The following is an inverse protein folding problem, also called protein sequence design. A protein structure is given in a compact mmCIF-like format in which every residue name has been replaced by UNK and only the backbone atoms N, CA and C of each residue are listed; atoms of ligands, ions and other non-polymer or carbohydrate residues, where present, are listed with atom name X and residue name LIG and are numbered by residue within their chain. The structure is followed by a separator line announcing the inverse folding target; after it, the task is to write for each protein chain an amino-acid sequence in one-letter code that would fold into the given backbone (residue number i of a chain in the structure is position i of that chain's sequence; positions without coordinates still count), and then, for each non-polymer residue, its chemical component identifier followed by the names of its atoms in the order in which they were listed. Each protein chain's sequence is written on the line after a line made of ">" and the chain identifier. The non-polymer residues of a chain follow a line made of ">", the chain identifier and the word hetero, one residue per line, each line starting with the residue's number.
data_IF_461586673972
#
_entry.id   IF_461586673972
#
_cell.length_a   1.000
_cell.length_b   1.000
_cell.length_c   1.000
_cell.angle_alpha   90.00
_cell.angle_beta   90.00
_cell.angle_gamma   90.00
#
_symmetry.space_group_name_H-M   'P 1'
#
loop_
_entity.id
_entity.type
_entity.pdbx_description
1 polymer ?
#
# COMPACT_ATOMS: atom_id res chain seq x y z
N UNK A 1 13.50 0.25 20.06
CA UNK A 1 13.68 -0.54 19.57
C UNK A 1 14.32 -1.91 19.80
N UNK A 2 13.86 -3.14 18.61
CA UNK A 2 14.20 -4.14 19.43
C UNK A 2 14.64 -5.57 17.90
N UNK A 3 16.18 -5.67 18.26
CA UNK A 3 16.47 -6.65 16.51
C UNK A 3 17.56 -5.82 16.03
N UNK A 4 18.12 -6.89 14.70
CA UNK A 4 19.47 -6.68 13.79
C UNK A 4 19.17 -5.19 13.22
N UNK A 5 19.48 -4.35 13.13
CA UNK A 5 19.54 -3.39 12.12
C UNK A 5 18.09 -2.20 12.08
N UNK A 6 17.29 -2.00 13.22
CA UNK A 6 16.36 -1.78 13.65
C UNK A 6 16.57 -0.20 13.39
N UNK A 7 16.12 1.01 12.82
CA UNK A 7 16.34 2.40 13.07
C UNK A 7 17.29 2.59 12.40
N UNK A 8 18.27 2.13 11.98
CA UNK A 8 19.74 2.14 11.07
C UNK A 8 19.91 3.79 11.12
N UNK A 9 18.97 4.39 10.52
CA UNK A 9 19.00 5.54 9.29
C UNK A 9 18.16 6.45 10.11
N UNK A 10 17.64 6.12 11.19
CA UNK A 10 17.12 7.05 12.13
C UNK A 10 17.74 8.18 12.96
N UNK A 11 17.31 9.77 12.26
CA UNK A 11 18.17 10.56 12.92
C UNK A 11 17.36 11.20 14.25
N UNK A 12 16.12 11.87 13.99
CA UNK A 12 15.49 12.91 14.34
C UNK A 12 13.97 12.07 14.78
N UNK A 13 13.02 10.80 14.41
CA UNK A 13 12.54 10.28 14.64
C UNK A 13 12.09 10.46 15.53
N UNK A 14 10.66 9.87 16.40
CA UNK A 14 10.86 9.60 17.91
C UNK A 14 9.45 9.40 18.07
N UNK A 15 9.43 8.64 19.27
CA UNK A 15 8.31 7.86 19.90
C UNK A 15 7.99 6.50 18.49
N UNK A 16 8.84 5.83 18.24
CA UNK A 16 8.96 4.52 17.23
C UNK A 16 8.79 3.27 18.10
N UNK A 17 8.27 2.57 17.71
CA UNK A 17 8.73 0.89 18.34
C UNK A 17 8.94 -0.01 16.75
N UNK A 18 9.79 -0.58 16.99
CA UNK A 18 10.90 -1.13 16.11
C UNK A 18 11.03 -2.39 16.31
N UNK A 19 10.58 -3.71 16.04
CA UNK A 19 10.49 -5.21 16.81
C UNK A 19 11.11 -5.72 15.30
N UNK A 20 12.41 -6.96 15.64
CA UNK A 20 12.38 -7.25 13.90
C UNK A 20 13.76 -6.97 13.13
N UNK A 21 14.52 -8.06 12.78
CA UNK A 21 15.63 -7.50 11.56
C UNK A 21 15.14 -6.35 10.75
N UNK A 22 16.00 -5.70 10.22
CA UNK A 22 15.30 -4.28 9.53
C UNK A 22 14.09 -3.25 9.37
N UNK A 23 13.93 -3.63 10.83
CA UNK A 23 12.69 -3.08 10.50
C UNK A 23 13.00 -1.11 10.61
N UNK A 24 12.32 -0.89 10.22
CA UNK A 24 12.67 1.30 10.37
C UNK A 24 14.34 1.47 9.39
N UNK A 25 14.70 0.01 8.39
CA UNK A 25 16.16 -0.04 8.39
C UNK A 25 16.45 1.65 7.28
N UNK A 26 15.58 2.19 6.92
CA UNK A 26 15.91 3.55 6.38
C UNK A 26 14.87 4.72 6.41
N UNK A 27 14.11 4.65 7.30
CA UNK A 27 13.29 5.68 7.96
C UNK A 27 14.21 6.78 8.56
N UNK A 28 14.66 8.48 8.36
CA UNK A 28 15.45 9.11 9.71
C UNK A 28 14.48 10.00 10.32
N UNK A 29 13.04 10.67 9.87
CA UNK A 29 12.35 11.40 10.57
C UNK A 29 10.96 10.76 10.99
N UNK A 30 10.38 9.86 10.33
CA UNK A 30 9.41 8.88 10.79
C UNK A 30 8.87 9.02 12.57
N UNK A 31 7.95 9.99 12.67
CA UNK A 31 7.69 9.61 14.08
C UNK A 31 6.19 8.96 14.40
N UNK A 32 6.45 8.57 15.44
CA UNK A 32 4.98 7.31 16.19
C UNK A 32 4.21 6.54 15.52
N UNK A 33 5.58 5.46 14.67
CA UNK A 33 5.47 3.99 14.22
C UNK A 33 5.43 3.27 15.05
N UNK A 34 4.80 2.13 14.46
CA UNK A 34 4.70 0.46 15.24
C UNK A 34 5.37 -0.28 13.73
N UNK A 35 6.41 -0.81 14.41
CA UNK A 35 6.41 -1.64 13.31
C UNK A 35 7.28 -3.12 13.54
N UNK A 36 6.30 -4.26 13.36
CA UNK A 36 7.09 -5.73 14.12
C UNK A 36 7.18 -7.01 12.79
N UNK A 37 8.42 -7.31 12.41
CA UNK A 37 8.60 -8.18 11.71
C UNK A 37 9.72 -7.82 10.70
N UNK A 38 10.15 -8.65 9.81
CA UNK A 38 11.55 -8.81 8.93
C UNK A 38 11.52 -7.48 8.21
N UNK A 39 12.17 -6.37 8.05
CA UNK A 39 11.66 -4.91 6.92
C UNK A 39 10.39 -4.42 7.56
N UNK A 40 9.78 -4.25 8.30
CA UNK A 40 8.40 -3.95 8.64
C UNK A 40 8.73 -2.54 8.71
N UNK A 41 8.06 -1.74 8.02
CA UNK A 41 7.94 -0.22 7.80
C UNK A 41 9.08 0.52 7.31
N UNK A 42 9.87 -0.34 6.47
CA UNK A 42 11.17 0.24 6.02
C UNK A 42 10.64 1.08 4.60
N UNK A 43 11.62 2.11 4.76
CA UNK A 43 11.48 3.08 3.30
C UNK A 43 12.96 2.46 2.72
N UNK A 44 12.84 2.28 1.45
CA UNK A 44 13.55 1.90 0.48
C UNK A 44 14.40 3.02 0.22
N UNK A 45 13.97 3.87 -0.48
CA UNK A 45 14.32 4.96 -1.23
C UNK A 45 15.27 6.26 -0.19
N UNK A 46 14.71 6.38 1.14
CA UNK A 46 15.12 7.18 1.66
C UNK A 46 16.53 7.75 1.63
N UNK A 47 17.12 7.89 0.19
CA UNK A 47 18.52 8.18 -0.10
C UNK A 47 18.75 10.06 -0.51
N UNK A 48 17.23 10.52 -0.66
CA UNK A 48 16.66 11.94 -0.75
C UNK A 48 16.52 12.24 0.70
N UNK A 49 17.02 13.45 1.42
CA UNK A 49 17.42 14.30 2.84
C UNK A 49 16.19 14.33 2.96
N UNK A 50 15.60 15.29 1.96
CA UNK A 50 13.97 16.09 1.57
C UNK A 50 12.93 15.28 1.55
N UNK A 51 13.00 14.06 1.52
CA UNK A 51 11.72 13.48 1.64
C UNK A 51 10.80 12.81 2.63
N UNK A 52 9.74 13.15 3.12
CA UNK A 52 9.22 12.92 3.75
C UNK A 52 8.99 11.63 4.45
N UNK A 53 9.29 10.99 5.47
CA UNK A 53 8.79 9.66 6.07
C UNK A 53 7.72 9.21 6.50
N UNK A 54 7.52 7.93 6.57
CA UNK A 54 6.17 7.77 7.48
C UNK A 54 5.49 8.25 8.77
N UNK A 55 4.50 8.95 9.17
CA UNK A 55 4.10 9.13 10.37
C UNK A 55 3.22 8.56 10.72
N UNK A 56 2.91 7.89 11.97
CA UNK A 56 1.77 7.49 12.28
C UNK A 56 1.43 6.30 12.27
N UNK A 57 1.81 5.39 11.31
CA UNK A 57 1.97 4.09 10.65
C UNK A 57 2.09 2.89 11.68
N UNK A 58 1.45 2.08 10.92
CA UNK A 58 1.66 0.39 11.62
C UNK A 58 1.77 -0.30 10.63
N UNK A 59 2.64 -1.11 10.80
CA UNK A 59 3.51 -2.23 9.72
C UNK A 59 3.26 -3.53 10.59
N UNK A 60 2.75 -4.26 10.09
CA UNK A 60 3.28 -5.71 11.13
C UNK A 60 2.95 -7.01 10.10
N UNK A 61 4.52 -7.48 9.96
CA UNK A 61 4.63 -8.66 9.38
C UNK A 61 5.58 -8.66 8.37
N UNK A 62 6.09 -9.65 7.54
CA UNK A 62 7.54 -9.78 6.42
C UNK A 62 6.88 -9.12 5.55
N UNK A 63 8.24 -7.83 5.47
CA UNK A 63 7.46 -6.72 4.39
C UNK A 63 6.45 -5.77 4.62
N UNK A 64 5.94 -5.96 4.95
CA UNK A 64 4.71 -5.04 5.49
C UNK A 64 4.93 -3.74 5.62
N UNK A 65 4.23 -3.15 4.81
CA UNK A 65 4.70 -1.31 4.30
C UNK A 65 6.28 -1.06 4.31
N UNK A 66 7.01 -2.52 3.43
CA UNK A 66 8.22 -2.19 2.94
C UNK A 66 8.08 -1.18 1.43
N UNK A 67 8.09 0.25 1.75
CA UNK A 67 8.05 0.51 0.65
C UNK A 67 8.54 1.74 0.20
N UNK A 68 8.35 2.42 -1.13
CA UNK A 68 9.15 3.68 -1.68
C UNK A 68 8.31 4.79 -1.81
N UNK A 69 8.37 5.00 -0.32
CA UNK A 69 7.73 6.56 -0.07
C UNK A 69 8.40 7.43 -0.60
N UNK A 70 7.62 8.34 -1.85
CA UNK A 70 8.40 9.78 -2.31
C UNK A 70 7.01 10.38 -1.71
N UNK A 71 7.33 11.26 -1.09
CA UNK A 71 5.74 11.87 -0.58
C UNK A 71 5.34 12.04 1.23
N UNK A 72 4.36 12.28 0.93
CA UNK A 72 3.45 12.38 2.53
C UNK A 72 2.72 10.68 2.82
N UNK A 73 3.08 9.80 3.42
CA UNK A 73 2.52 8.56 3.64
C UNK A 73 2.22 8.54 4.90
N UNK A 74 1.01 8.75 5.53
CA UNK A 74 0.62 8.79 7.24
C UNK A 74 -0.67 7.91 7.74
N UNK A 75 -1.14 7.54 8.81
CA UNK A 75 -1.53 7.13 9.29
C UNK A 75 -1.77 5.39 8.56
N UNK A 76 -1.34 4.76 7.81
CA UNK A 76 -1.88 3.53 7.16
C UNK A 76 -0.98 2.50 7.75
N UNK A 77 -2.02 1.37 8.26
CA UNK A 77 -1.99 -0.14 8.44
C UNK A 77 -1.74 -0.71 7.71
N UNK A 78 -0.59 -1.55 7.69
CA UNK A 78 -0.28 -2.87 6.72
C UNK A 78 -0.03 -4.09 7.30
N UNK A 79 -0.76 -5.14 7.58
CA UNK A 79 -0.46 -6.19 8.53
C UNK A 79 -1.00 -7.28 7.50
N UNK A 80 0.45 -8.39 7.66
CA UNK A 80 0.49 -9.17 6.95
C UNK A 80 1.79 -9.54 5.81
N UNK A 81 1.94 -10.64 5.03
CA UNK A 81 2.91 -10.77 4.30
C UNK A 81 2.72 -9.70 2.87
N UNK A 82 3.79 -9.23 2.80
CA UNK A 82 3.95 -8.18 1.93
C UNK A 82 2.97 -7.30 1.71
N UNK A 83 2.23 -6.92 2.78
CA UNK A 83 0.96 -5.92 2.77
C UNK A 83 1.10 -4.44 2.85
N UNK A 84 0.92 -3.78 1.48
CA UNK A 84 1.44 -2.45 1.36
C UNK A 84 2.61 -2.57 0.89
N UNK A 85 3.28 -3.78 0.34
CA UNK A 85 4.56 -3.43 -0.26
C UNK A 85 4.55 -3.24 -1.79
N UNK A 86 5.72 -2.22 -2.41
CA UNK A 86 4.87 -1.48 -3.37
C UNK A 86 4.29 -0.47 -3.59
N UNK A 87 3.61 -0.29 -3.20
CA UNK A 87 3.27 1.50 -2.74
C UNK A 87 4.06 2.10 -3.21
N UNK A 88 3.98 3.11 -4.29
CA UNK A 88 4.84 4.07 -4.90
C UNK A 88 6.39 3.62 -5.16
N UNK A 89 6.27 2.71 -6.61
CA UNK A 89 7.60 3.33 -7.86
C UNK A 89 6.90 3.39 -8.94
N UNK A 90 6.78 4.60 -8.79
CA UNK A 90 7.27 5.61 -10.45
C UNK A 90 8.67 6.19 -10.15
N UNK A 91 9.38 5.15 -11.20
CA UNK A 91 10.42 5.83 -11.70
C UNK A 91 10.34 7.27 -12.12
N UNK A 92 9.25 8.01 -11.76
CA UNK A 92 8.68 9.10 -12.49
C UNK A 92 9.59 10.66 -11.76
N UNK A 93 10.47 11.30 -11.91
CA UNK A 93 10.83 12.59 -11.74
C UNK A 93 9.75 13.25 -11.44
N UNK A 94 8.57 12.86 -11.54
CA UNK A 94 6.91 13.33 -11.73
C UNK A 94 6.87 13.78 -9.52
N UNK A 95 6.28 14.63 -9.22
CA UNK A 95 6.53 15.09 -7.93
C UNK A 95 5.01 14.89 -7.72
N UNK A 96 4.22 14.36 -8.70
CA UNK A 96 2.89 14.52 -8.43
C UNK A 96 1.90 12.75 -7.79
N UNK A 97 2.90 11.58 -7.33
CA UNK A 97 2.64 10.74 -7.21
C UNK A 97 2.58 10.15 -5.54
N UNK A 98 1.36 11.07 -4.71
CA UNK A 98 2.50 11.39 -3.10
C UNK A 98 1.65 11.05 -2.29
N UNK A 99 0.24 10.43 -2.15
CA UNK A 99 -0.89 10.82 -1.38
C UNK A 99 -1.32 9.42 -0.50
N UNK A 100 -0.65 8.65 -0.01
CA UNK A 100 -0.60 7.52 0.43
C UNK A 100 -1.07 7.53 1.85
N UNK A 101 -2.22 8.17 2.37
CA UNK A 101 -2.40 8.68 3.71
C UNK A 101 -3.98 7.78 4.61
N UNK A 102 -4.30 7.18 5.64
CA UNK A 102 -4.98 6.67 5.67
C UNK A 102 -6.17 5.43 5.21
N UNK A 103 -5.06 4.68 5.51
CA UNK A 103 -5.15 3.24 4.71
C UNK A 103 -5.19 2.06 5.49
N UNK A 104 -6.24 0.97 5.74
CA UNK A 104 -5.70 -0.36 5.98
C UNK A 104 -6.00 -0.85 5.21
N UNK A 105 -4.55 -2.34 5.24
CA UNK A 105 -4.07 -3.06 4.25
C UNK A 105 -4.02 -4.50 5.09
N UNK A 106 -4.63 -5.27 5.34
CA UNK A 106 -4.63 -6.74 6.47
C UNK A 106 -5.13 -7.84 5.07
N UNK A 107 -4.08 -8.82 4.89
CA UNK A 107 -3.65 -9.75 4.20
C UNK A 107 -2.62 -9.68 3.63
N UNK A 108 -2.56 -11.08 2.69
CA UNK A 108 -0.90 -11.64 2.07
C UNK A 108 -1.01 -10.81 0.75
N UNK A 109 -0.39 -10.27 0.60
CA UNK A 109 -0.05 -9.07 -0.63
C UNK A 109 -1.06 -8.00 -1.10
N UNK A 110 -1.38 -7.65 0.18
CA UNK A 110 -2.60 -6.84 -0.30
C UNK A 110 -1.70 -5.52 -0.38
N UNK A 111 -2.82 -5.17 -1.39
CA UNK A 111 -2.18 -3.55 -1.99
C UNK A 111 -0.78 -3.67 -2.66
N UNK A 112 -0.86 -4.89 -3.17
CA UNK A 112 0.75 -5.08 -3.72
C UNK A 112 0.74 -3.91 -5.04
N UNK A 113 1.13 -2.99 -5.12
CA UNK A 113 1.08 -2.53 -6.57
C UNK A 113 2.33 -1.83 -6.94
N UNK A 114 3.11 -2.81 -7.99
CA UNK A 114 4.11 -3.32 -8.47
C UNK A 114 4.48 -1.98 -9.59
N UNK A 115 4.97 -0.79 -9.33
CA UNK A 115 5.33 0.37 -10.00
C UNK A 115 4.54 1.18 -10.65
N UNK A 116 3.72 1.66 -10.03
CA UNK A 116 2.29 2.61 -10.13
C UNK A 116 2.23 3.87 -9.28
N UNK A 117 2.24 4.82 -10.26
CA UNK A 117 2.11 6.19 -9.65
C UNK A 117 0.72 6.48 -9.23
N UNK A 118 0.06 6.36 -8.33
CA UNK A 118 -1.20 7.51 -7.79
C UNK A 118 -1.36 6.92 -6.39
N UNK A 119 -2.78 8.23 -6.16
CA UNK A 119 -3.22 8.57 -4.92
C UNK A 119 -3.94 7.07 -4.29
N UNK A 120 -3.56 6.68 -2.93
CA UNK A 120 -4.29 5.59 -2.29
C UNK A 120 -4.51 6.14 -1.16
N UNK A 121 -6.07 6.53 -1.03
CA UNK A 121 -6.49 7.55 0.02
C UNK A 121 -7.85 6.82 0.50
N UNK A 122 -7.51 6.85 2.10
CA UNK A 122 -8.80 6.26 2.74
C UNK A 122 -9.20 5.11 2.53
N UNK A 123 -8.59 3.78 2.00
CA UNK A 123 -9.24 2.59 1.96
C UNK A 123 -9.05 1.30 2.89
N UNK A 124 -10.18 0.62 3.22
CA UNK A 124 -10.08 -0.47 3.74
C UNK A 124 -10.12 -1.66 2.73
N UNK A 125 -8.94 -2.46 2.40
CA UNK A 125 -8.39 -3.56 1.81
C UNK A 125 -8.10 -4.54 2.63
N UNK A 126 -8.86 -6.02 2.55
CA UNK A 126 -8.51 -6.99 3.44
C UNK A 126 -8.84 -8.42 2.56
N UNK A 127 -7.74 -8.70 2.47
CA UNK A 127 -7.89 -10.61 1.93
C UNK A 127 -6.44 -10.96 0.99
N UNK A 128 -6.25 -12.28 0.87
CA UNK A 128 -5.03 -12.57 0.03
C UNK A 128 -5.31 -11.40 -1.42
N UNK A 129 -4.28 -10.85 -1.79
CA UNK A 129 -4.02 -10.18 -3.21
C UNK A 129 -5.61 -9.66 -3.46
N UNK A 130 -6.17 -8.87 -2.25
CA UNK A 130 -7.31 -7.68 -2.54
C UNK A 130 -6.13 -6.74 -3.15
N UNK A 131 -6.89 -6.26 -4.04
CA UNK A 131 -6.24 -4.44 -4.57
C UNK A 131 -5.16 -4.89 -5.38
N UNK A 132 -4.50 -5.97 -5.41
CA UNK A 132 -2.91 -6.06 -6.14
C UNK A 132 -2.91 -6.30 -7.65
N UNK A 133 -1.89 -5.49 -8.07
CA UNK A 133 -1.42 -5.73 -9.43
C UNK A 133 -0.56 -5.57 -9.79
N UNK A 134 -0.05 -7.08 -10.52
CA UNK A 134 1.40 -7.58 -10.80
C UNK A 134 2.05 -6.56 -12.23
N UNK A 135 1.71 -6.15 -13.07
CA UNK A 135 2.04 -5.57 -14.22
C UNK A 135 1.42 -3.99 -14.52
N UNK A 136 2.30 -3.04 -14.47
CA UNK A 136 2.57 -2.27 -15.14
C UNK A 136 1.34 -1.08 -15.78
N UNK A 137 0.76 -1.47 -15.24
CA UNK A 137 -0.52 -0.11 -15.36
C UNK A 137 -0.35 1.32 -15.56
N UNK A 138 -0.42 1.85 -16.05
CA UNK A 138 0.28 3.19 -16.59
C UNK A 138 0.01 4.17 -15.42
N UNK A 139 0.69 4.90 -15.92
CA UNK A 139 0.37 6.49 -14.58
C UNK A 139 -0.83 6.73 -14.68
N UNK A 140 -1.26 7.03 -13.32
CA UNK A 140 -1.99 7.29 -13.12
C UNK A 140 -3.68 6.66 -12.31
N UNK A 141 -3.24 5.56 -11.78
CA UNK A 141 -4.89 4.75 -11.05
C UNK A 141 -4.72 5.40 -9.41
N UNK A 142 -5.35 5.80 -8.96
CA UNK A 142 -6.07 6.50 -7.87
C UNK A 142 -7.19 5.34 -7.41
N UNK A 143 -7.13 5.15 -6.09
CA UNK A 143 -7.85 4.42 -5.13
C UNK A 143 -8.25 5.19 -3.95
N UNK A 144 -9.20 5.65 -4.10
CA UNK A 144 -9.57 6.53 -2.90
C UNK A 144 -10.77 6.03 -2.35
N UNK A 145 -10.81 6.17 -1.13
CA UNK A 145 -12.44 6.11 -0.34
C UNK A 145 -13.02 4.92 -0.86
N UNK A 146 -12.37 3.41 -0.61
CA UNK A 146 -12.78 2.33 -1.51
C UNK A 146 -12.88 1.26 -0.25
N UNK A 147 -13.58 0.67 -0.18
CA UNK A 147 -13.51 -0.83 0.82
C UNK A 147 -13.75 -1.96 -0.16
N UNK A 148 -12.38 -3.23 -0.33
CA UNK A 148 -12.33 -4.17 -0.81
C UNK A 148 -11.78 -5.06 0.22
N UNK A 149 -12.94 -6.15 0.44
CA UNK A 149 -12.54 -7.10 1.46
C UNK A 149 -12.75 -8.26 0.33
N UNK A 150 -12.34 -9.51 0.39
CA UNK A 150 -12.35 -10.63 -0.05
C UNK A 150 -10.79 -11.35 -0.61
N UNK A 151 -10.64 -12.70 -0.93
CA UNK A 151 -9.42 -13.32 -1.82
C UNK A 151 -10.02 -12.29 -3.13
N UNK A 152 -8.57 -11.40 -4.02
CA UNK A 152 -8.57 -11.20 -4.84
C UNK A 152 -9.72 -10.01 -5.07
N UNK A 153 -10.60 -9.55 -4.20
CA UNK A 153 -11.72 -8.33 -4.52
C UNK A 153 -10.89 -7.08 -4.83
N UNK A 154 -10.99 -6.44 -5.77
CA UNK A 154 -10.97 -5.67 -6.65
C UNK A 154 -9.61 -5.37 -7.63
N UNK A 155 -8.61 -7.36 -7.92
CA UNK A 155 -7.83 -7.14 -8.65
C UNK A 155 -8.01 -6.65 -9.92
N UNK A 156 -6.46 -5.94 -10.30
CA UNK A 156 -6.52 -5.03 -11.27
C UNK A 156 -7.72 -4.29 -11.68
N UNK A 157 -8.62 -3.82 -10.40
CA UNK A 157 -9.34 -2.80 -10.77
C UNK A 157 -8.90 -1.30 -10.87
N UNK A 158 -9.28 -0.45 -11.13
CA UNK A 158 -8.90 1.18 -10.46
C UNK A 158 -10.00 2.05 -10.61
N UNK A 159 -9.98 2.59 -9.69
CA UNK A 159 -11.17 3.79 -9.40
C UNK A 159 -11.44 4.15 -7.81
N UNK A 160 -12.29 5.04 -7.81
CA UNK A 160 -13.07 5.72 -6.54
C UNK A 160 -14.27 5.45 -5.80
N UNK A 161 -14.28 5.41 -4.84
CA UNK A 161 -15.63 5.41 -4.02
C UNK A 161 -16.03 3.74 -4.02
N UNK A 162 -15.56 2.80 -4.60
CA UNK A 162 -15.95 1.39 -4.52
C UNK A 162 -15.86 0.87 -3.58
N UNK A 163 -16.98 -0.33 -3.74
CA UNK A 163 -17.26 -1.23 -2.41
C UNK A 163 -17.97 -2.54 -2.89
N UNK A 164 -16.50 -3.54 -2.85
CA UNK A 164 -16.45 -5.00 -3.26
C UNK A 164 -16.30 -5.96 -2.15
N UNK A 165 -17.20 -6.61 -1.51
CA UNK A 165 -17.39 -7.49 -0.66
C UNK A 165 -17.59 -9.06 -1.17
N UNK A 166 -16.53 -9.77 -1.36
CA UNK A 166 -16.54 -11.13 -1.41
C UNK A 166 -15.19 -11.34 -2.06
N UNK A 167 -14.47 -12.54 -2.34
CA UNK A 167 -13.76 -13.57 -3.40
C UNK A 167 -13.80 -12.91 -4.92
N UNK A 168 -13.33 -12.01 -5.20
CA UNK A 168 -13.40 -12.07 -6.43
C UNK A 168 -13.92 -11.00 -6.90
N UNK A 169 -14.79 -10.26 -5.83
CA UNK A 169 -15.54 -8.98 -5.99
C UNK A 169 -15.03 -8.13 -6.91
N UNK A 170 -15.47 -7.53 -8.09
CA UNK A 170 -14.48 -6.47 -8.74
C UNK A 170 -13.41 -6.83 -9.25
N UNK A 171 -13.28 -8.06 -9.56
CA UNK A 171 -12.01 -8.42 -9.88
C UNK A 171 -12.55 -8.17 -11.59
N UNK A 172 -11.04 -7.64 -12.23
CA UNK A 172 -10.91 -7.47 -13.93
C UNK A 172 -10.08 -8.87 -14.50
N UNK A 173 -10.72 -9.98 -14.73
CA UNK A 173 -10.03 -11.42 -15.23
C UNK A 173 -9.11 -11.12 -16.99
N UNK A 174 -9.51 -9.72 -17.37
CA UNK A 174 -8.51 -9.61 -18.85
C UNK A 174 -7.17 -9.17 -18.54
N UNK A 175 -6.30 -9.55 -19.53
CA UNK A 175 -4.87 -9.62 -19.91
C UNK A 175 -3.94 -8.32 -19.79
N UNK A 176 -3.12 -8.35 -20.29
CA UNK A 176 -2.32 -7.17 -20.07
C UNK A 176 -2.64 -5.66 -19.94
N UNK A 177 -4.00 -5.61 -20.71
CA UNK A 177 -4.61 -3.84 -20.75
C UNK A 177 -5.42 -3.71 -19.30
N UNK A 178 -5.47 -2.55 -18.58
CA UNK A 178 -6.06 -2.22 -17.73
C UNK A 178 -7.46 -2.16 -18.36
N UNK A 179 -8.49 -2.02 -18.01
CA UNK A 179 -8.95 -2.46 -16.48
C UNK A 179 -10.49 -1.98 -16.74
N UNK A 180 -11.27 -2.43 -15.62
CA UNK A 180 -12.57 -1.89 -15.42
C UNK A 180 -12.16 -0.95 -14.81
N UNK A 181 -12.51 0.50 -15.16
CA UNK A 181 -11.99 1.64 -14.36
C UNK A 181 -13.94 2.19 -14.16
N UNK A 182 -13.84 2.54 -12.38
CA UNK A 182 -15.05 2.97 -11.99
C UNK A 182 -15.41 3.97 -10.74
N UNK A 183 -16.41 4.43 -10.41
CA UNK A 183 -16.90 4.98 -9.55
C UNK A 183 -17.80 5.02 -9.46
N UNK A 184 -17.97 4.51 -8.02
CA UNK A 184 -18.93 4.06 -6.86
C UNK A 184 -19.82 3.47 -7.48
N UNK A 185 -18.81 2.38 -7.81
CA UNK A 185 -19.76 0.41 -7.79
C UNK A 185 -19.83 -0.32 -6.86
N UNK A 186 -20.57 -0.68 -6.20
CA UNK A 186 -21.18 -1.43 -5.78
C UNK A 186 -21.29 -3.11 -6.07
N UNK A 187 -20.23 -3.84 -5.23
CA UNK A 187 -20.41 -5.33 -6.14
C UNK A 187 -20.31 -6.15 -4.57
N UNK A 188 -21.06 -6.91 -4.53
CA UNK A 188 -21.39 -8.14 -2.97
C UNK A 188 -21.50 -9.64 -3.71
N UNK A 189 -20.75 -9.97 -3.39
CA UNK A 189 -20.74 -11.68 -3.52
C UNK A 189 -19.58 -12.11 -4.36
N UNK A 190 -19.74 -13.37 -4.95
CA UNK A 190 -18.37 -14.11 -5.40
C UNK A 190 -18.47 -13.71 -6.86
N UNK A 191 -16.79 -13.64 -6.98
CA UNK A 191 -17.00 -13.36 -8.76
C UNK A 191 -17.72 -11.91 -9.30
N UNK A 192 -18.48 -11.41 -8.57
CA UNK A 192 -19.03 -9.93 -8.89
C UNK A 192 -18.14 -9.31 -10.05
N UNK A 193 -18.38 -9.22 -11.06
CA UNK A 193 -17.56 -8.02 -12.08
C UNK A 193 -18.74 -7.15 -12.61
N UNK A 194 -17.50 -6.15 -12.97
CA UNK A 194 -18.06 -4.33 -13.21
C UNK A 194 -17.73 -4.65 -14.64
N UNK A 195 -19.56 -3.91 -15.12
CA UNK A 195 -19.31 -3.83 -16.70
C UNK A 195 -18.27 -2.46 -16.87
N UNK A 196 -17.30 -2.51 -17.88
CA UNK A 196 -16.48 -1.53 -18.41
C UNK A 196 -17.31 -0.89 -19.54
N UNK A 197 -17.00 0.61 -18.50
CA UNK A 197 -17.70 2.06 -19.18
C UNK A 197 -16.84 2.74 -20.18
#
# INVERSE_FOLDING_TARGET
>A
LIGACVGRRLTTGGGNIGIGRRTFDCVQTGVYNIAMGYRAGRNRYSTDFNQPDPDYGISIGYNAGDTHFYGNSRRNIFMGFNAGDGLTQGISTSTTCNNNNDNIFIGSNTGDFSYVCGNYCRNIIIGDRAAASHQGAGIGTDFVNSVLIGTLAGFRYKGTCNIFLGAYAGCSPGGITPQSTGIANIGIGLSVQMPDR
#
